data_IF_403744602777
#
_entry.id   IF_403744602777
#
_cell.length_a   1.000
_cell.length_b   1.000
_cell.length_c   1.000
_cell.angle_alpha   90.00
_cell.angle_beta   90.00
_cell.angle_gamma   90.00
#
_symmetry.space_group_name_H-M   'P 1'
#
loop_
_entity.id
_entity.type
_entity.pdbx_description
1 polymer ?
#
# COMPACT_ATOMS: atom_id res chain seq x y z
N UNK A 1 10.29 2.69 25.19
CA UNK A 1 8.64 2.29 24.92
C UNK A 1 8.22 2.89 26.48
N UNK A 2 6.80 3.06 25.85
CA UNK A 2 5.83 2.80 27.31
C UNK A 2 5.42 1.68 27.19
N UNK A 3 4.68 1.18 28.95
CA UNK A 3 4.72 0.15 28.58
C UNK A 3 3.10 -0.84 28.16
N UNK A 4 2.79 -1.77 27.61
CA UNK A 4 1.46 -2.19 27.14
C UNK A 4 1.52 -3.76 27.48
N UNK A 5 0.37 -3.88 27.89
CA UNK A 5 0.23 -5.84 27.65
C UNK A 5 0.62 -6.06 26.60
N UNK A 6 1.07 -7.70 26.60
CA UNK A 6 1.69 -8.53 25.26
C UNK A 6 0.56 -9.43 25.63
N UNK A 7 0.40 -9.89 24.68
CA UNK A 7 -0.52 -11.07 24.62
C UNK A 7 -0.28 -11.82 23.19
N UNK A 8 -0.24 -13.03 23.27
CA UNK A 8 0.23 -14.28 22.53
C UNK A 8 -1.39 -14.87 21.74
N UNK A 9 -1.96 -14.33 21.10
CA UNK A 9 -3.02 -14.98 20.47
C UNK A 9 -2.78 -16.99 19.26
N UNK A 10 -3.58 -17.44 19.77
CA UNK A 10 -3.29 -18.88 19.13
C UNK A 10 -4.58 -19.17 18.37
N UNK A 11 -5.34 -18.29 18.17
CA UNK A 11 -6.17 -18.50 17.19
C UNK A 11 -6.63 -17.01 17.01
N UNK A 12 -7.58 -17.21 15.20
CA UNK A 12 -8.04 -15.79 14.96
C UNK A 12 -9.03 -15.20 15.98
N UNK A 13 -10.11 -15.91 16.17
CA UNK A 13 -11.00 -16.19 16.91
C UNK A 13 -10.61 -15.44 18.58
N UNK A 14 -9.55 -15.73 18.79
CA UNK A 14 -8.63 -15.18 20.26
C UNK A 14 -8.14 -13.99 19.76
N UNK A 15 -7.65 -13.59 18.77
CA UNK A 15 -7.09 -12.39 18.42
C UNK A 15 -8.52 -11.09 18.30
N UNK A 16 -9.41 -11.80 17.55
CA UNK A 16 -10.72 -11.12 17.36
C UNK A 16 -11.08 -10.33 19.30
N UNK A 17 -11.14 -11.34 19.79
CA UNK A 17 -12.21 -11.01 21.00
C UNK A 17 -11.15 -10.39 21.87
N UNK A 18 -9.76 -10.25 21.51
CA UNK A 18 -8.76 -9.22 22.60
C UNK A 18 -9.04 -8.17 21.84
N UNK A 19 -8.80 -7.64 20.34
CA UNK A 19 -8.98 -6.62 19.81
C UNK A 19 -10.48 -6.02 20.09
N UNK A 20 -11.32 -6.92 20.24
CA UNK A 20 -12.88 -5.74 20.94
C UNK A 20 -13.04 -5.43 22.24
N UNK A 21 -12.17 -6.73 22.89
CA UNK A 21 -12.01 -6.50 24.41
C UNK A 21 -11.65 -4.65 24.19
N UNK A 22 -10.44 -4.65 23.44
CA UNK A 22 -9.66 -3.40 23.89
C UNK A 22 -10.10 -1.98 22.88
N UNK A 23 -10.82 -1.96 22.19
CA UNK A 23 -12.14 -1.22 21.72
C UNK A 23 -11.07 -0.29 20.92
N UNK A 24 -10.33 -0.64 20.04
CA UNK A 24 -9.64 0.37 19.40
C UNK A 24 -7.88 0.48 19.95
N UNK A 25 -7.98 0.18 21.44
CA UNK A 25 -6.59 0.36 22.39
C UNK A 25 -5.60 -0.11 22.15
N UNK A 26 -5.87 -1.70 21.66
CA UNK A 26 -4.56 -2.88 20.69
C UNK A 26 -4.09 -2.38 19.52
N UNK A 27 -2.70 -2.89 19.88
CA UNK A 27 -2.55 -2.76 18.13
C UNK A 27 -2.13 -4.47 18.10
N UNK A 28 -2.05 -4.65 16.76
CA UNK A 28 -2.00 -6.29 16.02
C UNK A 28 -0.23 -6.12 15.61
N UNK A 29 0.21 -7.58 16.00
CA UNK A 29 1.87 -7.31 15.71
C UNK A 29 1.70 -8.64 15.63
N UNK A 30 2.31 -8.74 13.68
CA UNK A 30 2.98 -9.65 12.94
C UNK A 30 4.74 -9.63 12.81
N UNK A 31 5.31 -9.34 12.06
CA UNK A 31 6.43 -9.05 11.86
C UNK A 31 7.33 -8.05 12.83
N UNK A 32 6.47 -7.20 12.98
CA UNK A 32 6.88 -5.98 13.99
C UNK A 32 7.58 -4.88 13.26
N UNK A 33 8.17 -5.03 11.79
CA UNK A 33 8.84 -4.14 10.88
C UNK A 33 8.46 -2.67 10.95
N UNK A 34 6.98 -2.23 10.90
CA UNK A 34 6.51 -0.65 11.12
C UNK A 34 5.84 -0.60 12.57
N UNK A 35 5.21 -1.35 13.61
CA UNK A 35 4.79 -1.64 14.45
C UNK A 35 5.80 -0.52 15.66
N UNK A 36 7.13 -1.71 15.60
CA UNK A 36 8.09 -1.52 16.87
C UNK A 36 8.45 -0.06 16.48
N UNK A 37 9.16 0.49 15.26
CA UNK A 37 9.31 1.88 14.99
C UNK A 37 8.27 3.06 15.77
N UNK A 38 6.85 2.65 15.88
CA UNK A 38 6.10 3.76 16.04
C UNK A 38 6.08 3.89 17.80
N UNK A 39 5.96 2.59 18.00
CA UNK A 39 5.58 2.16 19.46
C UNK A 39 7.05 2.95 20.03
N UNK A 40 8.62 2.65 19.91
CA UNK A 40 9.27 3.35 20.43
C UNK A 40 9.42 5.26 20.22
N UNK A 41 9.02 5.33 19.46
CA UNK A 41 9.34 7.15 18.64
C UNK A 41 7.84 7.27 19.37
N UNK A 42 6.78 6.59 19.76
CA UNK A 42 5.66 7.46 20.43
C UNK A 42 4.98 8.19 19.17
N UNK A 43 4.40 7.46 17.93
CA UNK A 43 4.38 8.42 16.95
C UNK A 43 2.38 8.82 17.06
N UNK A 44 1.60 7.64 17.56
CA UNK A 44 0.33 7.79 17.83
C UNK A 44 -0.21 8.34 19.17
N UNK A 45 -0.76 9.26 18.45
CA UNK A 45 -1.69 10.18 19.75
C UNK A 45 -1.96 9.67 20.82
N UNK A 46 -2.61 8.30 20.68
CA UNK A 46 -2.65 7.08 21.85
C UNK A 46 -1.90 6.38 22.13
N UNK A 47 -0.95 6.11 23.21
CA UNK A 47 -0.25 5.08 23.23
C UNK A 47 -1.43 3.57 23.78
N UNK A 48 -1.03 2.63 22.63
CA UNK A 48 -1.66 1.19 22.98
C UNK A 48 -1.64 0.81 24.20
N UNK A 49 -2.31 0.71 24.73
CA UNK A 49 -2.58 -0.40 26.11
C UNK A 49 -2.21 -1.93 25.83
N UNK A 50 -2.87 -2.38 25.00
CA UNK A 50 -2.11 -3.75 24.60
C UNK A 50 -1.52 -3.90 23.55
N UNK A 51 -0.31 -4.73 22.75
CA UNK A 51 0.16 -5.49 21.66
C UNK A 51 -0.28 -6.94 21.48
N UNK A 52 -1.17 -7.36 20.38
CA UNK A 52 -1.64 -8.80 20.22
C UNK A 52 -0.72 -9.48 19.32
N UNK A 53 0.35 -10.12 19.85
CA UNK A 53 1.00 -11.07 18.88
C UNK A 53 0.05 -12.29 17.90
N UNK A 54 0.07 -12.60 16.53
CA UNK A 54 -0.22 -13.29 15.99
C UNK A 54 0.34 -13.95 15.23
N UNK A 55 1.30 -14.09 15.57
CA UNK A 55 2.45 -15.08 15.35
C UNK A 55 2.69 -16.21 15.55
N UNK A 56 2.10 -16.50 16.76
CA UNK A 56 1.27 -17.38 17.58
C UNK A 56 0.36 -18.09 16.96
N UNK A 57 -0.44 -17.54 15.80
CA UNK A 57 -1.19 -18.56 15.05
C UNK A 57 -0.96 -19.27 14.08
N UNK A 58 -1.05 -20.83 14.09
CA UNK A 58 -0.16 -21.31 13.21
C UNK A 58 -1.71 -21.11 11.65
N UNK A 59 -0.86 -21.83 10.95
CA UNK A 59 -0.98 -21.95 9.82
C UNK A 59 -1.88 -20.54 8.66
N UNK A 60 -1.06 -19.58 8.98
CA UNK A 60 -1.70 -18.19 8.13
C UNK A 60 -0.48 -17.74 7.76
N UNK A 61 0.47 -18.56 7.16
CA UNK A 61 1.98 -18.74 6.69
C UNK A 61 2.02 -19.22 5.02
N UNK A 62 0.68 -20.25 4.71
CA UNK A 62 1.26 -20.71 3.58
C UNK A 62 1.11 -19.83 2.45
N UNK A 63 1.38 -20.49 1.53
CA UNK A 63 1.62 -19.84 0.17
C UNK A 63 1.18 -20.95 -0.91
N UNK A 64 -0.33 -20.69 -1.53
CA UNK A 64 -0.39 -22.02 -1.87
C UNK A 64 -1.37 -21.66 -3.56
N UNK A 65 -1.43 -22.38 -4.80
CA UNK A 65 -1.90 -21.95 -6.03
C UNK A 65 -2.92 -23.11 -6.91
N UNK A 66 -4.20 -22.48 -7.21
CA UNK A 66 -4.40 -24.05 -8.55
C UNK A 66 -4.83 -23.30 -9.17
N UNK A 67 -6.45 -23.63 -9.53
CA UNK A 67 -6.51 -23.04 -11.29
C UNK A 67 -7.37 -22.27 -10.96
N UNK A 68 -7.72 -21.49 -9.78
CA UNK A 68 -8.45 -20.22 -9.74
C UNK A 68 -7.66 -19.15 -9.63
N UNK A 69 -6.33 -19.58 -8.73
CA UNK A 69 -5.44 -18.46 -8.59
C UNK A 69 -4.43 -18.59 -7.35
N UNK A 70 -3.74 -18.00 -6.91
CA UNK A 70 -2.85 -17.55 -5.72
C UNK A 70 -3.42 -16.95 -5.05
N UNK A 71 -3.10 -17.99 -3.63
CA UNK A 71 -3.28 -17.87 -2.13
C UNK A 71 -2.43 -17.75 -0.75
N UNK A 72 -2.51 -16.23 -0.58
CA UNK A 72 -1.52 -16.59 0.76
C UNK A 72 -2.14 -15.95 1.93
N UNK A 73 -1.59 -16.62 2.81
CA UNK A 73 -2.08 -16.23 4.24
C UNK A 73 -1.18 -15.04 4.64
N UNK A 74 -2.34 -14.16 5.73
CA UNK A 74 -1.68 -13.13 5.83
C UNK A 74 -0.25 -13.01 6.42
N UNK A 75 0.17 -14.12 7.15
CA UNK A 75 1.38 -14.35 8.03
C UNK A 75 2.69 -14.81 7.14
N UNK A 76 2.72 -14.80 6.40
CA UNK A 76 3.69 -15.04 4.84
C UNK A 76 4.80 -14.18 5.12
N UNK A 77 5.85 -14.58 5.31
CA UNK A 77 6.64 -13.89 5.04
C UNK A 77 7.18 -13.11 3.52
N UNK A 78 7.83 -12.10 3.67
CA UNK A 78 7.64 -11.53 2.29
C UNK A 78 8.72 -12.24 1.68
N UNK A 79 9.99 -12.84 2.77
CA UNK A 79 10.83 -13.57 1.90
C UNK A 79 10.50 -14.87 1.03
N UNK A 80 9.66 -15.57 1.60
CA UNK A 80 8.84 -16.49 1.34
C UNK A 80 7.94 -16.93 0.15
N UNK A 81 7.35 -15.33 0.21
CA UNK A 81 6.41 -15.01 -1.36
C UNK A 81 7.69 -15.01 -2.73
N UNK A 82 8.92 -14.25 -2.41
CA UNK A 82 9.61 -14.36 -3.33
C UNK A 82 10.51 -15.55 -3.79
N UNK A 83 10.60 -16.26 -2.65
CA UNK A 83 11.27 -17.77 -2.60
C UNK A 83 10.08 -18.82 -3.56
N UNK A 84 8.97 -18.83 -3.47
CA UNK A 84 7.65 -19.67 -3.74
C UNK A 84 8.06 -19.84 -5.61
N UNK A 85 7.63 -20.97 -6.16
CA UNK A 85 8.20 -21.28 -6.99
C UNK A 85 6.87 -20.93 -7.60
N UNK A 86 5.01 -20.85 -7.33
CA UNK A 86 4.02 -20.80 -7.57
C UNK A 86 3.83 -19.38 -8.13
N UNK A 87 4.68 -18.22 -7.03
CA UNK A 87 4.52 -17.00 -7.28
C UNK A 87 6.08 -16.50 -8.75
N UNK A 88 6.63 -17.39 -8.42
CA UNK A 88 7.89 -16.76 -9.85
C UNK A 88 7.11 -17.18 -10.69
N UNK A 89 6.92 -18.67 -10.94
CA UNK A 89 6.04 -18.71 -12.08
C UNK A 89 4.77 -18.27 -12.84
N UNK A 90 3.73 -17.67 -11.77
CA UNK A 90 2.91 -17.08 -12.79
C UNK A 90 2.23 -15.71 -12.32
N UNK A 91 3.34 -15.17 -11.42
CA UNK A 91 2.70 -13.40 -10.41
C UNK A 91 4.30 -13.08 -10.81
N UNK A 92 5.13 -12.76 -12.00
CA UNK A 92 5.79 -11.71 -11.99
C UNK A 92 5.86 -10.81 -10.88
N UNK A 93 4.73 -9.80 -11.68
CA UNK A 93 4.77 -8.41 -11.00
C UNK A 93 4.38 -8.18 -9.34
N UNK A 94 4.20 -9.40 -8.64
CA UNK A 94 3.89 -9.44 -7.49
C UNK A 94 5.12 -10.11 -6.86
N UNK A 95 6.23 -10.91 -7.80
CA UNK A 95 7.26 -11.45 -7.32
C UNK A 95 8.37 -9.81 -7.23
N UNK A 96 8.09 -9.42 -7.84
CA UNK A 96 9.32 -7.93 -7.82
C UNK A 96 8.64 -6.44 -7.36
N UNK A 97 7.43 -6.65 -7.31
CA UNK A 97 6.74 -5.86 -6.11
C UNK A 97 7.13 -5.97 -4.75
N UNK A 98 6.87 -7.42 -4.23
CA UNK A 98 7.82 -7.70 -2.73
C UNK A 98 9.00 -7.40 -2.89
N UNK A 99 9.74 -7.87 -3.92
CA UNK A 99 11.32 -8.10 -3.80
C UNK A 99 12.19 -6.72 -3.58
N UNK A 100 11.24 -5.75 -4.34
CA UNK A 100 11.10 -4.26 -4.04
C UNK A 100 11.38 -3.51 -2.61
N UNK A 101 10.61 -4.32 -1.66
CA UNK A 101 10.24 -3.94 -0.41
C UNK A 101 11.49 -4.24 0.27
N UNK A 102 12.18 -3.10 1.10
CA UNK A 102 13.31 -2.77 1.94
C UNK A 102 14.43 -3.86 2.01
N UNK A 103 15.09 -4.08 2.63
CA UNK A 103 15.90 -4.97 2.61
C UNK A 103 15.56 -6.40 3.06
N UNK A 104 16.79 -7.57 2.52
CA UNK A 104 16.37 -8.64 2.79
C UNK A 104 16.07 -8.88 4.49
N UNK A 105 16.66 -8.60 5.28
CA UNK A 105 16.57 -8.55 6.74
C UNK A 105 15.26 -8.18 7.42
N UNK A 106 14.65 -7.64 6.61
CA UNK A 106 13.33 -6.85 6.68
C UNK A 106 12.28 -8.20 5.97
N UNK A 107 12.77 -8.05 4.85
CA UNK A 107 11.55 -8.90 4.24
C UNK A 107 11.28 -10.57 5.10
N UNK A 108 12.50 -10.98 5.83
CA UNK A 108 12.25 -12.09 6.36
C UNK A 108 11.71 -12.29 7.82
N UNK A 109 11.30 -10.90 8.05
CA UNK A 109 10.56 -10.64 9.46
C UNK A 109 8.80 -10.17 9.29
N UNK A 110 9.30 -8.91 7.95
CA UNK A 110 7.63 -8.66 7.35
C UNK A 110 6.87 -9.52 6.86
N UNK A 111 5.17 -9.63 6.99
CA UNK A 111 4.86 -10.69 6.43
C UNK A 111 3.92 -9.42 5.48
N UNK A 112 3.43 -10.34 4.94
CA UNK A 112 2.37 -9.92 3.51
C UNK A 112 1.20 -9.13 3.92
N UNK A 113 0.27 -9.15 5.18
CA UNK A 113 -0.74 -8.75 5.83
C UNK A 113 -0.60 -7.63 6.35
N UNK A 114 1.00 -7.28 7.11
CA UNK A 114 1.45 -6.12 7.63
C UNK A 114 1.71 -5.51 6.68
N UNK A 115 2.48 -5.48 5.37
CA UNK A 115 2.87 -5.17 5.12
C UNK A 115 1.49 -4.12 3.59
N UNK A 116 0.49 -4.75 4.08
CA UNK A 116 -0.59 -3.96 3.63
C UNK A 116 -1.44 -3.13 4.52
N UNK A 117 -1.43 -3.35 5.91
CA UNK A 117 -2.05 -2.92 6.94
C UNK A 117 -0.89 -1.67 7.53
N UNK A 118 0.55 -1.69 6.72
CA UNK A 118 0.85 -0.94 7.56
C UNK A 118 0.89 0.74 7.43
N UNK A 119 1.50 1.52 8.58
CA UNK A 119 0.80 2.80 8.64
C UNK A 119 1.70 4.42 7.46
N UNK A 120 1.62 5.14 7.06
CA UNK A 120 1.85 5.95 6.52
C UNK A 120 3.60 6.35 7.03
N UNK A 121 4.23 6.83 5.78
CA UNK A 121 5.72 7.18 5.76
C UNK A 121 6.18 8.72 6.13
N UNK A 122 4.96 10.08 6.20
CA UNK A 122 4.92 11.07 6.26
C UNK A 122 6.09 11.38 7.30
N UNK A 123 6.81 11.78 7.30
CA UNK A 123 7.95 12.82 8.48
C UNK A 123 7.03 13.30 9.34
N UNK A 124 6.45 14.32 8.76
CA UNK A 124 5.54 15.34 9.99
C UNK A 124 4.94 14.05 11.16
N UNK A 125 3.95 13.20 11.05
CA UNK A 125 3.42 11.90 11.37
C UNK A 125 4.26 11.01 12.07
N UNK A 126 5.73 10.95 11.09
CA UNK A 126 6.51 10.00 11.85
C UNK A 126 7.26 10.74 12.85
N UNK A 127 7.31 12.05 12.94
CA UNK A 127 8.27 12.73 13.80
C UNK A 127 8.15 12.08 14.99
N UNK A 128 9.35 11.70 15.71
CA UNK A 128 9.56 11.29 17.02
C UNK A 128 9.31 12.07 18.39
N UNK A 129 7.90 11.70 19.26
CA UNK A 129 7.69 12.70 20.79
C UNK A 129 9.03 12.80 21.17
N UNK A 130 9.73 12.39 21.50
CA UNK A 130 11.07 12.11 22.27
C UNK A 130 12.18 12.81 21.86
N UNK A 131 12.70 13.95 20.74
CA UNK A 131 13.14 14.62 19.43
C UNK A 131 13.26 16.11 20.06
N UNK A 132 12.09 16.66 20.30
CA UNK A 132 11.20 17.61 19.99
C UNK A 132 9.95 17.91 20.06
N UNK A 133 8.98 17.28 20.81
CA UNK A 133 7.90 17.86 20.86
C UNK A 133 6.97 17.26 20.05
N UNK A 134 5.82 17.10 19.97
CA UNK A 134 5.14 16.65 18.75
C UNK A 134 4.66 17.27 17.80
N UNK A 135 4.85 17.03 16.41
CA UNK A 135 4.17 17.64 15.41
C UNK A 135 2.87 17.53 15.35
N UNK A 136 2.03 18.08 15.59
CA UNK A 136 0.59 17.93 15.45
C UNK A 136 -0.20 18.18 14.66
N UNK A 137 -0.78 16.99 13.28
CA UNK A 137 -0.96 16.91 12.00
C UNK A 137 -2.61 16.37 12.25
N UNK A 138 -3.11 16.19 11.46
CA UNK A 138 -4.73 15.77 11.30
C UNK A 138 -4.14 14.23 11.87
N UNK A 139 -3.46 14.01 11.15
CA UNK A 139 -3.43 12.10 12.22
C UNK A 139 -3.41 11.92 13.52
N UNK A 140 -2.66 13.42 14.22
CA UNK A 140 -2.33 13.07 15.72
C UNK A 140 -3.43 14.26 16.21
N UNK A 141 -4.90 14.46 15.38
CA UNK A 141 -5.90 15.36 16.00
C UNK A 141 -5.67 17.01 15.75
N UNK A 142 -4.60 17.10 14.60
CA UNK A 142 -4.42 18.39 14.53
C UNK A 142 -5.51 19.11 13.67
N UNK A 143 -5.49 20.11 13.44
CA UNK A 143 -6.44 21.13 12.65
C UNK A 143 -5.95 20.81 10.40
N UNK A 144 -4.75 20.97 10.31
CA UNK A 144 -4.28 20.63 9.23
C UNK A 144 -2.89 19.87 8.97
N UNK A 145 -2.87 19.69 7.72
CA UNK A 145 -1.83 18.82 7.24
C UNK A 145 -0.53 19.21 6.90
N UNK A 146 0.44 19.05 7.75
CA UNK A 146 1.37 20.29 7.76
C UNK A 146 2.49 20.21 6.51
N UNK A 147 2.31 19.18 5.87
CA UNK A 147 2.63 19.09 4.16
C UNK A 147 2.23 20.30 2.79
N UNK A 148 1.12 20.71 3.42
CA UNK A 148 0.76 21.68 2.69
C UNK A 148 1.64 22.85 2.90
N UNK A 149 2.42 23.18 4.13
CA UNK A 149 3.45 24.37 4.09
C UNK A 149 4.67 24.05 3.82
N UNK A 150 4.96 22.84 4.71
CA UNK A 150 6.26 22.60 5.10
C UNK A 150 6.49 21.67 3.99
N UNK A 151 7.81 20.90 4.20
CA UNK A 151 8.37 19.72 2.98
C UNK A 151 7.57 18.47 2.86
N UNK A 152 7.01 18.75 1.06
CA UNK A 152 6.16 17.82 0.54
C UNK A 152 6.92 17.45 -0.17
N UNK A 153 8.17 17.20 -0.77
CA UNK A 153 8.57 16.72 -1.45
C UNK A 153 8.18 14.71 -2.09
N UNK A 154 7.62 14.20 -0.90
CA UNK A 154 7.26 12.61 -1.36
C UNK A 154 5.47 12.72 -0.84
N UNK A 155 5.10 13.87 -1.00
CA UNK A 155 3.35 13.51 -0.54
C UNK A 155 3.11 13.40 -2.01
N UNK A 156 1.33 13.16 -1.73
CA UNK A 156 0.60 12.91 -3.40
C UNK A 156 0.51 14.42 -4.35
N UNK A 157 0.61 14.04 -5.29
CA UNK A 157 0.32 14.70 -6.26
C UNK A 157 -1.02 14.38 -6.88
N UNK A 158 -1.82 13.71 -6.22
CA UNK A 158 -3.11 13.51 -7.00
C UNK A 158 -4.44 13.79 -5.18
N UNK A 159 -3.98 14.70 -4.56
CA UNK A 159 -5.18 15.17 -3.70
C UNK A 159 -4.37 14.61 -2.52
N UNK A 160 -5.68 14.30 -1.62
CA UNK A 160 -5.54 14.00 -0.05
C UNK A 160 -6.70 13.15 -0.05
N UNK A 161 -6.44 12.45 1.08
CA UNK A 161 -7.69 11.63 1.33
C UNK A 161 -7.99 12.49 2.30
N UNK A 162 -9.63 12.09 2.36
CA UNK A 162 -10.62 12.69 2.92
C UNK A 162 -10.59 12.55 4.36
N UNK A 163 -11.29 13.77 5.38
CA UNK A 163 -11.94 13.44 6.60
C UNK A 163 -13.08 12.66 6.31
N UNK A 164 -13.25 11.43 6.77
CA UNK A 164 -15.06 10.85 7.06
C UNK A 164 -16.20 11.72 6.86
N UNK A 165 -17.02 11.37 6.32
CA UNK A 165 -18.25 12.15 5.72
C UNK A 165 -19.06 12.52 7.53
N UNK A 166 -18.41 12.29 8.54
CA UNK A 166 -18.67 13.07 9.80
C UNK A 166 -17.85 13.72 10.46
N UNK A 167 -16.92 14.06 9.99
CA UNK A 167 -15.94 15.34 10.22
C UNK A 167 -16.81 16.89 10.58
N UNK A 168 -17.00 17.22 11.45
CA UNK A 168 -17.59 18.77 11.75
C UNK A 168 -16.82 19.51 11.38
N UNK A 169 -16.01 19.31 10.63
CA UNK A 169 -14.98 20.92 10.19
C UNK A 169 -15.48 21.95 8.90
N UNK A 170 -15.06 22.82 9.26
CA UNK A 170 -16.02 23.87 8.53
C UNK A 170 -15.06 23.44 6.94
N UNK A 171 -15.55 23.92 5.95
CA UNK A 171 -16.10 23.53 4.46
C UNK A 171 -14.75 24.20 3.91
N UNK A 172 -14.01 25.19 4.06
CA UNK A 172 -13.13 26.02 3.68
C UNK A 172 -11.62 25.54 3.35
N UNK A 173 -10.84 24.53 4.44
CA UNK A 173 -9.45 23.80 4.60
C UNK A 173 -9.60 23.09 3.32
N UNK A 174 -8.44 23.22 2.70
CA UNK A 174 -8.16 21.80 1.80
C UNK A 174 -7.94 20.65 2.83
N UNK A 175 -8.96 19.67 2.86
CA UNK A 175 -9.30 18.90 3.37
C UNK A 175 -9.07 17.50 3.51
N UNK A 176 -7.52 16.90 4.01
CA UNK A 176 -6.94 15.86 4.22
C UNK A 176 -5.92 15.85 4.17
N UNK A 177 -5.22 14.31 4.60
CA UNK A 177 -3.85 13.99 4.74
C UNK A 177 -3.22 13.71 3.35
N UNK A 178 -2.35 14.33 3.21
CA UNK A 178 -1.57 13.95 1.52
C UNK A 178 -0.15 13.42 1.74
N UNK A 179 -0.23 11.89 2.61
CA UNK A 179 0.70 11.15 3.30
C UNK A 179 0.24 10.26 2.19
N UNK A 180 1.17 9.27 0.91
CA UNK A 180 1.02 8.51 0.45
C UNK A 180 0.51 6.81 0.73
N UNK A 181 -0.01 6.20 0.04
CA UNK A 181 0.11 4.79 0.71
C UNK A 181 1.78 4.68 0.05
N UNK A 182 2.37 3.72 1.34
CA UNK A 182 3.91 3.07 1.23
C UNK A 182 3.92 1.20 0.98
N UNK A 183 2.63 1.27 0.34
CA UNK A 183 2.86 -0.53 0.15
C UNK A 183 3.02 -0.58 -1.29
N UNK A 184 4.30 -0.89 -1.80
CA UNK A 184 4.87 -1.87 -3.03
C UNK A 184 3.68 -2.91 -3.58
N UNK A 185 3.26 -3.57 -2.33
CA UNK A 185 2.54 -4.68 -2.84
C UNK A 185 1.16 -4.53 -3.02
N UNK A 186 0.60 -3.41 -2.29
CA UNK A 186 -1.19 -2.89 -3.01
C UNK A 186 -1.11 -2.24 -4.02
N UNK A 187 0.03 -1.80 -4.64
CA UNK A 187 0.02 -1.59 -6.26
C UNK A 187 0.05 -2.67 -7.30
N UNK A 188 0.74 -3.38 -6.73
CA UNK A 188 0.34 -4.98 -7.53
C UNK A 188 -0.32 -5.46 -7.19
N UNK A 189 -1.39 -5.45 -6.22
CA UNK A 189 -2.32 -6.43 -6.09
C UNK A 189 -3.55 -5.74 -6.68
N UNK A 190 -4.18 -4.69 -6.82
CA UNK A 190 -4.50 -3.64 -7.24
C UNK A 190 -4.72 -3.76 -9.11
N UNK A 191 -3.47 -3.98 -9.24
CA UNK A 191 -3.14 -4.23 -10.69
C UNK A 191 -3.77 -5.44 -11.11
N UNK A 192 -3.48 -6.73 -9.98
CA UNK A 192 -3.72 -7.65 -10.56
C UNK A 192 -5.10 -8.04 -10.19
N UNK A 193 -5.76 -7.43 -9.63
CA UNK A 193 -7.28 -7.65 -9.70
C UNK A 193 -7.42 -8.71 -7.75
N UNK A 194 -6.15 -8.03 -7.44
CA UNK A 194 -6.30 -9.26 -5.75
C UNK A 194 -7.80 -8.97 -5.11
N UNK A 195 -7.88 -9.65 -4.39
CA UNK A 195 -8.88 -9.57 -3.00
C UNK A 195 -8.03 -10.36 -2.14
N UNK A 196 -8.42 -9.55 -1.04
CA UNK A 196 -8.45 -9.33 0.85
C UNK A 196 -9.19 -9.77 1.88
N UNK A 197 -9.01 -10.75 1.64
CA UNK A 197 -10.00 -11.80 3.08
C UNK A 197 -9.75 -11.43 3.87
N UNK A 198 -10.71 -10.82 5.20
CA UNK A 198 -10.43 -10.69 6.28
C UNK A 198 -11.25 -11.33 7.00
N UNK A 199 -11.57 -11.10 8.68
CA UNK A 199 -12.57 -12.05 9.29
C UNK A 199 -14.00 -11.63 9.30
N UNK A 200 -14.32 -10.08 8.76
CA UNK A 200 -15.27 -9.79 8.77
C UNK A 200 -16.30 -10.11 7.16
N UNK A 201 -15.12 -9.66 6.04
CA UNK A 201 -15.53 -9.75 4.59
C UNK A 201 -14.19 -9.92 3.76
N UNK A 202 -14.95 -10.23 2.40
CA UNK A 202 -14.21 -10.53 1.00
C UNK A 202 -13.92 -8.93 0.73
N UNK A 203 -12.75 -8.58 0.09
CA UNK A 203 -12.52 -7.31 -0.51
C UNK A 203 -11.77 -7.03 -1.47
N UNK A 204 -12.14 -6.42 -2.50
CA UNK A 204 -11.97 -6.45 -3.74
C UNK A 204 -10.32 -5.43 -3.29
N UNK A 205 -8.64 -5.43 -3.28
CA UNK A 205 -7.58 -4.67 -3.09
C UNK A 205 -7.80 -3.23 -3.01
N UNK A 206 -8.74 -2.55 -4.28
CA UNK A 206 -8.78 -1.19 -5.09
C UNK A 206 -9.72 -0.21 -3.62
N UNK A 207 -11.13 -1.55 -3.26
CA UNK A 207 -11.75 -1.01 -2.03
C UNK A 207 -10.96 -0.89 -0.72
N UNK A 208 -10.03 -2.02 -0.78
CA UNK A 208 -9.71 -2.25 1.02
C UNK A 208 -8.22 -1.24 1.18
N UNK A 209 -7.85 -0.65 0.00
CA UNK A 209 -7.06 0.76 0.40
C UNK A 209 -7.77 2.42 0.42
N UNK A 210 -9.00 2.39 0.18
CA UNK A 210 -9.47 3.62 0.13
C UNK A 210 -8.94 4.18 1.71
N UNK A 211 -7.95 4.91 1.64
CA UNK A 211 -8.02 5.91 2.95
C UNK A 211 -8.17 7.09 3.17
N UNK A 212 -8.25 7.60 4.31
CA UNK A 212 -9.25 8.71 5.37
C UNK A 212 -8.12 9.08 5.75
N UNK A 213 -8.06 10.60 6.07
CA UNK A 213 -7.13 11.65 7.21
C UNK A 213 -6.68 10.58 7.99
N UNK A 214 -7.23 9.55 8.25
CA UNK A 214 -6.59 8.73 9.57
C UNK A 214 -6.17 7.66 9.89
N UNK A 215 -6.63 7.01 8.46
CA UNK A 215 -6.47 5.23 8.22
C UNK A 215 -6.11 5.52 6.98
N UNK A 216 -5.33 4.36 6.83
CA UNK A 216 -4.79 3.96 5.26
C UNK A 216 -5.38 2.96 4.43
N UNK A 217 -6.53 2.25 5.28
CA UNK A 217 -7.01 0.96 5.05
C UNK A 217 -8.42 1.25 5.92
N UNK A 218 -9.47 0.35 4.89
CA UNK A 218 -10.78 0.36 5.74
C UNK A 218 -11.24 -0.64 6.66
N UNK A 219 -9.99 -1.32 7.26
CA UNK A 219 -10.39 -2.21 8.34
C UNK A 219 -11.22 -1.69 9.49
N UNK A 220 -11.26 -2.56 10.23
CA UNK A 220 -12.19 -2.00 11.46
C UNK A 220 -11.51 -2.13 12.47
N UNK A 221 -11.72 -2.14 14.00
CA UNK A 221 -10.72 -1.81 14.61
C UNK A 221 -10.71 -3.01 15.12
N UNK A 222 -11.42 -4.63 14.98
CA UNK A 222 -11.35 -5.35 15.63
C UNK A 222 -11.38 -6.33 14.06
N UNK A 223 -10.62 -6.22 13.33
CA UNK A 223 -11.00 -6.57 12.36
C UNK A 223 -9.65 -6.78 11.66
N UNK A 224 -9.24 -8.34 10.98
CA UNK A 224 -7.92 -8.98 10.64
C UNK A 224 -8.15 -9.33 9.45
N UNK A 225 -6.78 -8.74 8.86
CA UNK A 225 -6.64 -9.67 7.26
C UNK A 225 -6.50 -11.16 7.78
N UNK A 226 -6.92 -12.29 6.73
CA UNK A 226 -6.71 -13.63 7.19
C UNK A 226 -5.79 -14.10 5.70
N UNK A 227 -6.47 -13.43 4.60
CA UNK A 227 -5.56 -14.11 3.39
C UNK A 227 -5.76 -13.29 2.53
N UNK A 228 -4.46 -13.54 1.60
CA UNK A 228 -4.40 -12.71 -0.35
C UNK A 228 -4.75 -13.50 -1.06
N UNK A 229 -5.68 -13.52 -1.79
CA UNK A 229 -6.02 -14.15 -2.69
C UNK A 229 -5.54 -13.12 -4.35
N UNK A 230 -4.87 -13.98 -5.44
CA UNK A 230 -4.92 -12.95 -6.44
C UNK A 230 -5.30 -14.17 -8.09
N UNK A 231 -6.04 -13.51 -8.83
CA UNK A 231 -6.73 -14.18 -9.64
C UNK A 231 -5.82 -14.81 -10.76
N UNK A 232 -5.39 -15.79 -11.91
CA UNK A 232 -4.91 -16.47 -12.31
C UNK A 232 -4.40 -15.11 -13.71
N UNK A 233 -3.52 -14.51 -13.65
CA UNK A 233 -3.83 -13.65 -14.87
C UNK A 233 -3.86 -14.48 -16.36
N UNK A 234 -3.84 -13.59 -17.17
CA UNK A 234 -4.24 -13.67 -18.07
C UNK A 234 -3.45 -14.80 -19.19
N UNK A 235 -3.38 -15.46 -20.06
CA UNK A 235 -2.32 -16.61 -20.55
C UNK A 235 -1.40 -15.68 -21.61
N UNK A 236 -0.09 -15.21 -21.32
CA UNK A 236 0.87 -14.56 -21.98
C UNK A 236 0.78 -12.86 -21.80
N UNK A 237 0.01 -12.73 -20.23
CA UNK A 237 0.19 -11.29 -20.28
C UNK A 237 1.40 -10.54 -19.57
N UNK A 238 1.28 -9.46 -20.22
CA UNK A 238 2.84 -8.96 -19.86
C UNK A 238 2.48 -8.22 -18.45
N UNK A 239 3.42 -8.26 -17.37
CA UNK A 239 2.96 -8.00 -16.12
C UNK A 239 4.45 -7.17 -15.60
N UNK A 240 4.48 -5.91 -15.20
CA UNK A 240 5.67 -5.05 -15.37
C UNK A 240 5.48 -4.56 -13.91
N UNK A 241 6.43 -4.12 -13.26
CA UNK A 241 6.59 -3.52 -11.81
C UNK A 241 8.11 -2.68 -11.76
N UNK A 242 7.20 -1.43 -11.94
CA UNK A 242 8.39 -0.16 -11.93
C UNK A 242 8.63 0.42 -10.76
N UNK A 243 9.48 0.87 -10.30
CA UNK A 243 10.05 1.32 -9.02
C UNK A 243 11.19 2.68 -8.86
N UNK A 244 10.81 3.54 -8.84
CA UNK A 244 11.81 4.41 -8.28
C UNK A 244 11.98 5.54 -6.89
N UNK A 245 13.39 5.19 -6.64
CA UNK A 245 14.03 5.07 -5.40
C UNK A 245 15.15 6.10 -4.85
N UNK A 246 15.95 6.91 -4.47
CA UNK A 246 17.12 7.25 -4.23
C UNK A 246 17.90 6.50 -4.48
N UNK A 247 17.40 5.45 -3.17
CA UNK A 247 19.02 4.78 -3.14
C UNK A 247 18.03 3.22 -3.01
N UNK A 248 18.52 2.37 -3.98
CA UNK A 248 17.94 0.60 -4.20
C UNK A 248 19.38 0.12 -3.26
N UNK A 249 18.69 -0.91 -2.51
CA UNK A 249 17.13 -1.22 -2.74
C UNK A 249 16.38 -0.82 -1.60
N UNK A 250 16.45 0.22 -0.89
CA UNK A 250 15.92 0.03 0.79
C UNK A 250 15.04 1.27 0.99
N UNK A 251 15.14 2.37 -0.58
CA UNK A 251 13.98 3.26 0.41
C UNK A 251 12.53 2.81 0.01
N UNK A 252 11.47 3.33 -0.19
CA UNK A 252 10.16 3.57 -0.09
C UNK A 252 10.11 3.91 -1.71
N UNK A 253 8.69 4.04 -1.95
CA UNK A 253 9.07 4.17 -3.57
C UNK A 253 9.13 6.26 -3.56
N UNK A 254 9.51 6.79 -4.39
CA UNK A 254 9.41 8.17 -5.08
C UNK A 254 8.04 8.24 -5.69
N UNK A 255 8.02 7.10 -6.69
CA UNK A 255 6.78 6.74 -7.71
C UNK A 255 7.20 5.44 -8.26
N UNK A 256 6.03 4.67 -7.91
CA UNK A 256 6.07 2.79 -8.63
C UNK A 256 5.03 3.19 -9.44
N UNK A 257 4.86 1.94 -10.38
CA UNK A 257 3.85 1.82 -11.24
C UNK A 257 4.00 0.31 -11.42
N UNK A 258 2.91 0.03 -11.40
CA UNK A 258 2.31 -2.00 -11.87
C UNK A 258 1.32 -1.65 -13.17
N UNK A 259 1.70 -2.46 -14.22
CA UNK A 259 1.33 -2.79 -15.07
C UNK A 259 0.68 -4.47 -15.44
N UNK A 260 -0.60 -4.43 -15.78
CA UNK A 260 -0.92 -6.00 -16.26
C UNK A 260 -1.47 -5.39 -17.87
N UNK A 261 -1.08 -6.45 -18.83
CA UNK A 261 -1.21 -6.18 -20.37
C UNK A 261 -1.84 -7.42 -20.92
N UNK A 262 -2.79 -7.27 -21.57
CA UNK A 262 -3.05 -8.51 -22.62
C UNK A 262 -2.59 -7.76 -24.03
N UNK A 263 -2.09 -8.30 -24.67
CA UNK A 263 -1.66 -8.26 -26.12
C UNK A 263 -2.05 -9.23 -27.02
N UNK A 264 -2.66 -8.70 -28.67
CA UNK A 264 -2.69 -9.84 -29.31
C UNK A 264 -2.26 -9.47 -30.58
N UNK A 265 -1.09 -10.02 -31.18
CA UNK A 265 -1.04 -9.57 -32.25
C UNK A 265 -0.04 -7.67 -31.51
N UNK A 266 0.42 -7.55 -30.71
CA UNK A 266 1.29 -6.01 -30.30
C UNK A 266 -0.13 -5.59 -30.30
N UNK A 267 -1.27 -5.85 -30.21
CA UNK A 267 -2.53 -4.09 -30.00
C UNK A 267 -2.66 -5.23 -28.83
N UNK A 268 -3.10 -3.64 -28.05
CA UNK A 268 -3.81 -4.00 -26.34
C UNK A 268 -5.29 -3.93 -26.23
N UNK A 269 -5.52 -5.47 -26.12
CA UNK A 269 -7.09 -5.68 -25.99
C UNK A 269 -7.17 -4.88 -24.38
N UNK A 270 -6.23 -5.17 -23.51
CA UNK A 270 -6.76 -4.64 -21.92
C UNK A 270 -5.53 -4.63 -21.46
N UNK A 271 -5.85 -3.31 -20.75
CA UNK A 271 -4.28 -2.43 -19.81
C UNK A 271 -4.94 -2.71 -18.23
N UNK A 272 -4.11 -2.78 -17.47
CA UNK A 272 -4.41 -2.02 -15.90
C UNK A 272 -3.39 -1.62 -15.82
N UNK A 273 -2.98 -0.25 -15.32
CA UNK A 273 -1.99 0.76 -15.09
C UNK A 273 -2.53 1.09 -13.65
N UNK A 274 -1.21 1.26 -12.40
CA UNK A 274 -1.94 1.33 -11.27
C UNK A 274 -0.68 2.36 -10.45
N UNK A 275 -0.75 3.37 -10.03
CA UNK A 275 0.38 4.48 -9.34
C UNK A 275 0.57 4.12 -8.03
N UNK A 276 1.83 4.08 -7.80
CA UNK A 276 2.30 4.11 -6.29
C UNK A 276 2.90 5.48 -5.97
N UNK A 277 2.56 5.29 -4.65
CA UNK A 277 3.37 6.49 -3.84
C UNK A 277 3.14 7.80 -4.30
N UNK A 278 1.97 8.05 -4.94
CA UNK A 278 1.53 9.80 -5.63
C UNK A 278 0.09 9.69 -5.34
N UNK A 279 -0.41 9.42 -4.35
CA UNK A 279 -1.84 8.93 -4.07
C UNK A 279 -1.79 8.63 -2.31
N UNK A 280 -2.55 9.37 -1.70
CA UNK A 280 -3.04 8.18 -0.42
C UNK A 280 -3.63 6.62 -0.78
N UNK A 281 -4.15 6.33 -1.58
CA UNK A 281 -3.86 4.82 -1.90
C UNK A 281 -3.46 4.77 -3.42
N UNK A 282 -3.68 3.53 -4.04
CA UNK A 282 -2.85 2.94 -5.38
C UNK A 282 -3.90 3.28 -6.13
N UNK A 283 -3.73 4.09 -7.27
CA UNK A 283 -4.28 5.09 -7.95
C UNK A 283 -4.14 4.39 -9.35
N UNK A 284 -5.28 3.74 -9.83
CA UNK A 284 -5.65 3.51 -11.32
C UNK A 284 -5.07 4.76 -12.31
N UNK A 285 -4.63 4.75 -13.31
CA UNK A 285 -4.84 5.37 -14.25
C UNK A 285 -6.25 5.16 -15.62
N UNK A 286 -7.11 5.37 -15.09
CA UNK A 286 -7.89 4.90 -15.86
C UNK A 286 -8.10 5.01 -17.65
N UNK A 287 -7.67 6.63 -17.31
CA UNK A 287 -7.29 7.24 -18.71
C UNK A 287 -6.53 6.91 -19.44
N UNK A 288 -5.17 6.63 -18.70
CA UNK A 288 -4.11 5.62 -19.71
C UNK A 288 -4.60 4.45 -20.13
N UNK A 289 -5.38 3.73 -19.54
CA UNK A 289 -5.87 2.66 -19.75
C UNK A 289 -6.49 2.58 -20.85
N UNK A 290 -7.43 3.61 -20.93
CA UNK A 290 -8.75 3.61 -21.80
C UNK A 290 -8.11 3.88 -23.18
N UNK A 291 -6.96 4.70 -23.52
CA UNK A 291 -6.09 5.49 -24.36
C UNK A 291 -5.31 4.09 -25.02
N UNK A 292 -4.77 3.23 -24.44
CA UNK A 292 -4.25 2.08 -25.29
C UNK A 292 -5.06 1.21 -25.25
N UNK A 293 -6.59 1.37 -25.27
CA UNK A 293 -7.19 0.15 -25.77
C UNK A 293 -7.58 -0.18 -27.40
N UNK A 294 -7.14 -1.43 -27.58
CA UNK A 294 -7.78 -1.68 -29.24
C UNK A 294 -6.51 -0.84 -30.15
N UNK A 295 -5.40 -0.57 -29.47
CA UNK A 295 -4.19 0.20 -30.27
C UNK A 295 -2.95 -0.50 -30.08
N UNK A 296 -2.59 -0.43 -31.06
CA UNK A 296 -0.72 -1.18 -31.10
C UNK A 296 -0.07 -0.21 -30.42
N UNK A 297 0.71 -1.21 -29.49
CA UNK A 297 1.82 -1.18 -28.46
C UNK A 297 3.02 -0.36 -29.22
N UNK A 298 2.96 1.04 -29.15
CA UNK A 298 4.47 1.62 -29.87
C UNK A 298 4.81 2.64 -28.80
N UNK A 299 6.12 3.26 -28.95
CA UNK A 299 6.63 4.41 -28.93
C UNK A 299 5.37 5.80 -28.50
N UNK A 300 4.83 6.06 -29.43
CA UNK A 300 3.52 7.15 -29.23
C UNK A 300 2.47 7.26 -28.31
N UNK A 301 2.06 5.60 -28.39
CA UNK A 301 1.16 5.43 -27.89
C UNK A 301 1.45 5.17 -26.22
N UNK A 302 2.85 4.67 -25.84
CA UNK A 302 3.39 4.94 -24.56
C UNK A 302 3.42 5.93 -23.74
N UNK A 303 4.18 6.94 -24.93
CA UNK A 303 4.33 8.78 -24.54
C UNK A 303 2.64 9.17 -24.41
N UNK A 304 2.16 9.00 -24.73
CA UNK A 304 0.52 8.91 -24.83
C UNK A 304 -0.19 8.86 -23.23
N UNK A 305 -0.64 7.40 -23.19
CA UNK A 305 -0.24 6.97 -21.91
C UNK A 305 -0.14 7.38 -20.99
N UNK A 306 0.94 7.68 -21.12
CA UNK A 306 2.02 8.41 -19.77
C UNK A 306 1.08 10.10 -19.41
N UNK A 307 1.28 10.83 -20.68
CA UNK A 307 0.64 11.38 -20.20
C UNK A 307 -1.00 12.06 -19.56
N UNK A 308 -1.70 11.00 -20.28
CA UNK A 308 -2.84 10.44 -19.86
C UNK A 308 -2.90 9.91 -18.31
N UNK A 309 -1.89 9.35 -17.97
CA UNK A 309 -2.00 8.32 -16.33
C UNK A 309 -1.54 10.21 -15.63
N UNK A 310 -1.01 10.47 -16.45
CA UNK A 310 -1.04 12.24 -15.16
C UNK A 310 -1.80 13.56 -15.22
N UNK A 311 -2.32 13.17 -16.08
CA UNK A 311 -3.55 14.51 -16.55
C UNK A 311 -4.63 14.52 -15.51
N UNK A 312 -4.54 14.31 -14.39
CA UNK A 312 -5.29 14.59 -13.24
C UNK A 312 -4.02 15.40 -11.49
N UNK A 313 -2.96 15.03 -11.81
CA UNK A 313 -2.10 16.09 -10.97
C UNK A 313 -2.09 17.14 -11.09
N UNK A 314 -1.85 17.10 -9.74
CA UNK A 314 -1.49 18.53 -8.92
C UNK A 314 -0.69 18.92 -7.86
N UNK A 315 0.53 18.73 -8.21
CA UNK A 315 1.68 18.73 -6.98
C UNK A 315 1.68 20.22 -6.37
N UNK A 316 2.33 19.86 -5.42
CA UNK A 316 2.33 20.90 -4.52
C UNK A 316 4.35 21.06 -5.01
N UNK A 317 4.25 22.87 -3.71
CA UNK A 317 5.66 23.51 -4.33
C UNK A 317 6.91 22.68 -4.43
N UNK A 318 6.62 21.34 -4.18
CA UNK A 318 7.90 20.25 -4.00
C UNK A 318 8.10 19.62 -4.21
N UNK A 319 6.75 18.40 -4.65
CA UNK A 319 6.60 17.59 -5.64
C UNK A 319 6.10 17.36 -6.97
N UNK A 320 6.32 18.17 -8.28
CA UNK A 320 6.16 18.72 -9.59
C UNK A 320 7.05 17.48 -9.97
N UNK A 321 8.35 17.00 -9.51
CA UNK A 321 9.41 16.40 -10.15
C UNK A 321 8.73 14.67 -10.09
N UNK A 322 7.70 14.21 -9.57
CA UNK A 322 6.88 13.07 -9.36
C UNK A 322 6.32 12.80 -10.60
N UNK A 323 5.46 13.80 -11.28
CA UNK A 323 4.93 13.94 -12.54
C UNK A 323 5.97 13.56 -13.70
N UNK A 324 6.76 14.12 -13.65
CA UNK A 324 7.66 13.43 -14.84
C UNK A 324 8.49 12.02 -14.58
N UNK A 325 8.74 11.77 -13.73
CA UNK A 325 8.96 10.42 -13.21
C UNK A 325 7.95 9.58 -13.09
N UNK A 326 6.56 9.53 -13.16
CA UNK A 326 5.42 8.86 -13.17
C UNK A 326 5.27 8.42 -14.61
N UNK A 327 5.29 9.87 -15.42
CA UNK A 327 5.45 9.57 -16.98
C UNK A 327 6.57 8.70 -17.49
N UNK A 328 8.23 8.72 -16.81
CA UNK A 328 9.07 7.85 -17.65
C UNK A 328 8.87 6.42 -16.89
N UNK A 329 8.20 6.22 -16.03
CA UNK A 329 7.77 4.88 -14.94
C UNK A 329 6.80 4.17 -16.33
N UNK A 330 5.63 5.09 -15.92
CA UNK A 330 4.06 4.13 -17.60
C UNK A 330 4.80 4.25 -18.49
N UNK A 331 5.51 4.93 -19.02
CA UNK A 331 6.09 4.69 -20.37
C UNK A 331 6.94 3.44 -20.56
N UNK A 332 7.93 3.22 -19.31
CA UNK A 332 8.74 2.18 -19.14
C UNK A 332 7.99 0.63 -18.93
N UNK A 333 6.78 0.98 -18.36
CA UNK A 333 5.51 -0.46 -18.11
C UNK A 333 4.84 -0.55 -19.40
N UNK A 334 4.68 0.35 -20.12
CA UNK A 334 4.48 -0.36 -21.35
C UNK A 334 4.83 -0.67 -22.04
N UNK A 335 6.15 -0.26 -22.36
CA UNK A 335 6.86 -0.67 -23.56
C UNK A 335 7.48 -1.87 -23.30
N UNK A 336 7.95 -2.32 -22.13
CA UNK A 336 8.42 -3.65 -21.58
C UNK A 336 9.24 -3.86 -21.14
#
# INVERSE_FOLDING_TARGET
MKWFEHHDAHSIEEAVKLLHHYGGRAKVNAGGTDLLGTLRDRIHPEYPEAVINLKTIDGLDYITGDEEGLRIGALAALADIIRSPVVKEGYGLLADAVHSVATPQIRNMATIGGNLAQDIRCWFYRYPRRIGGPIVCLRKGGRFCNAMAGDNRYHSIFGAAPFSEHSCYPSTARKGCLAVSPSDIAVALVAMNGCIITTKRDLAAQEFFKATATSSTVLEVDELIREIQVPRPPVAAKQRYEKFTLRKPIDFAIVSVAAVMTLDNGVCKEARIVLGAVAPEPLRAVKAEEAMKQRTVDTALAVEAAEQAVAGARPLKMNAHKVEITKALVKRAVLG
#
